data_IF_180741789548
#
_entry.id   IF_180741789548
#
_cell.length_a   1.000
_cell.length_b   1.000
_cell.length_c   1.000
_cell.angle_alpha   90.00
_cell.angle_beta   90.00
_cell.angle_gamma   90.00
#
_symmetry.space_group_name_H-M   'P 1'
#
loop_
_entity.id
_entity.type
_entity.pdbx_description
1 polymer ?
#
# COMPACT_ATOMS: atom_id res chain seq x y z
N UNK A 1 -52.57 -34.66 7.41
CA UNK A 1 -51.28 -34.96 6.80
C UNK A 1 -50.90 -34.09 5.59
N UNK A 2 -51.75 -33.62 4.37
CA UNK A 2 -50.97 -33.63 3.43
C UNK A 2 -51.24 -31.86 2.65
N UNK A 3 -51.10 -31.04 3.26
CA UNK A 3 -50.51 -29.65 2.78
C UNK A 3 -49.35 -29.34 3.94
N UNK A 4 -48.86 -29.83 4.74
CA UNK A 4 -47.47 -29.82 5.10
C UNK A 4 -46.18 -30.35 3.82
N UNK A 5 -46.39 -31.53 3.30
CA UNK A 5 -45.54 -31.52 2.24
C UNK A 5 -45.53 -30.98 0.78
N UNK A 6 -46.58 -30.45 0.60
CA UNK A 6 -47.06 -29.39 -0.48
C UNK A 6 -46.47 -27.76 -0.32
N UNK A 7 -46.30 -27.31 0.67
CA UNK A 7 -46.32 -26.22 0.81
C UNK A 7 -44.23 -25.95 1.86
N UNK A 8 -44.03 -27.46 2.23
CA UNK A 8 -42.68 -27.65 2.80
C UNK A 8 -41.32 -27.77 1.60
N UNK A 9 -41.59 -28.36 0.90
CA UNK A 9 -41.11 -29.13 -0.32
C UNK A 9 -40.80 -27.62 -0.96
N UNK A 10 -41.18 -26.64 -1.45
CA UNK A 10 -41.04 -25.65 -2.57
C UNK A 10 -40.41 -24.61 -1.77
N UNK A 11 -40.53 -24.57 -0.17
CA UNK A 11 -40.05 -23.73 0.52
C UNK A 11 -38.29 -24.08 0.60
N UNK A 12 -37.96 -25.48 1.14
CA UNK A 12 -37.21 -26.10 0.99
C UNK A 12 -35.89 -25.89 -0.38
N UNK A 13 -36.99 -25.87 -1.45
CA UNK A 13 -36.05 -25.78 -2.65
C UNK A 13 -35.46 -24.30 -2.46
N UNK A 14 -36.37 -23.15 -2.17
CA UNK A 14 -36.40 -21.81 -2.48
C UNK A 14 -34.94 -21.39 -1.32
N UNK A 15 -35.02 -22.12 -0.68
CA UNK A 15 -33.74 -21.55 0.60
C UNK A 15 -32.66 -22.50 0.26
N UNK A 16 -32.54 -23.53 -0.74
CA UNK A 16 -31.30 -24.09 -1.28
C UNK A 16 -30.92 -23.17 -2.43
N UNK A 17 -31.97 -22.92 -2.86
CA UNK A 17 -31.13 -21.85 -4.36
C UNK A 17 -30.79 -20.49 -3.60
N UNK A 18 -31.45 -20.01 -3.07
CA UNK A 18 -30.69 -18.47 -1.99
C UNK A 18 -29.75 -19.17 -1.47
N UNK A 19 -29.17 -20.03 -0.67
CA UNK A 19 -27.79 -20.61 -0.45
C UNK A 19 -26.99 -21.17 -1.40
N UNK A 20 -27.18 -21.17 -2.44
CA UNK A 20 -26.20 -21.44 -3.93
C UNK A 20 -25.87 -20.40 -4.39
N UNK A 21 -26.80 -19.24 -4.45
CA UNK A 21 -26.42 -18.13 -4.86
C UNK A 21 -25.74 -17.18 -4.12
N UNK A 22 -25.92 -17.24 -2.40
CA UNK A 22 -24.83 -16.23 -1.25
C UNK A 22 -23.56 -16.91 -1.61
N UNK A 23 -23.29 -18.43 -1.99
CA UNK A 23 -21.91 -18.92 -2.04
C UNK A 23 -21.36 -18.29 -3.01
N UNK A 24 -21.73 -18.31 -4.17
CA UNK A 24 -20.92 -17.75 -5.45
C UNK A 24 -20.78 -16.57 -5.23
N UNK A 25 -21.88 -15.26 -4.59
CA UNK A 25 -21.16 -13.99 -4.24
C UNK A 25 -20.52 -14.04 -3.51
N UNK A 26 -20.21 -14.69 -2.34
CA UNK A 26 -19.00 -14.66 -1.77
C UNK A 26 -17.57 -15.04 -2.15
N UNK A 27 -17.48 -15.95 -3.07
CA UNK A 27 -16.78 -16.24 -3.65
C UNK A 27 -16.04 -15.29 -4.84
N UNK A 28 -17.27 -14.71 -5.19
CA UNK A 28 -16.70 -13.86 -6.18
C UNK A 28 -16.00 -12.26 -5.48
N UNK A 29 -16.83 -12.18 -4.02
CA UNK A 29 -16.31 -10.84 -3.61
C UNK A 29 -14.68 -11.38 -2.78
N UNK A 30 -14.68 -12.62 -2.08
CA UNK A 30 -12.81 -12.31 -2.07
C UNK A 30 -11.78 -12.93 -3.63
N UNK A 31 -12.69 -13.34 -4.20
CA UNK A 31 -11.42 -13.07 -5.79
C UNK A 31 -11.13 -11.57 -5.91
N UNK A 32 -12.10 -10.51 -5.61
CA UNK A 32 -12.13 -9.50 -5.90
C UNK A 32 -11.39 -8.74 -4.70
N UNK A 33 -11.01 -9.40 -3.82
CA UNK A 33 -11.08 -8.61 -2.36
C UNK A 33 -9.62 -8.93 -2.49
N UNK A 34 -9.13 -10.05 -2.90
CA UNK A 34 -7.86 -10.72 -3.41
C UNK A 34 -7.08 -9.78 -4.92
N UNK A 35 -7.89 -9.85 -5.49
CA UNK A 35 -7.45 -8.85 -6.85
C UNK A 35 -7.11 -7.39 -6.02
N UNK A 36 -7.83 -6.88 -5.29
CA UNK A 36 -7.20 -5.47 -4.60
C UNK A 36 -6.38 -5.28 -3.70
N UNK A 37 -6.54 -7.03 -2.64
CA UNK A 37 -5.07 -6.81 -1.82
C UNK A 37 -3.77 -6.89 -3.07
N UNK A 38 -3.85 -7.58 -3.71
CA UNK A 38 -2.57 -7.77 -5.00
C UNK A 38 -2.57 -6.43 -5.75
N UNK A 39 -3.17 -6.02 -5.80
CA UNK A 39 -3.02 -4.70 -6.54
C UNK A 39 -2.80 -3.75 -5.46
N UNK A 40 -2.83 -2.94 -4.09
CA UNK A 40 -2.40 -2.25 -3.43
C UNK A 40 -0.72 -2.77 -2.66
N UNK A 41 -1.13 -4.30 -3.17
CA UNK A 41 0.63 -4.75 -2.48
C UNK A 41 1.38 -5.06 -3.84
N UNK A 42 0.86 -4.64 -5.07
CA UNK A 42 1.76 -4.24 -6.01
C UNK A 42 2.68 -2.87 -6.40
N UNK A 43 2.30 -2.29 -5.02
CA UNK A 43 2.92 -1.07 -4.81
C UNK A 43 4.20 -0.67 -3.62
N UNK A 44 3.89 -2.15 -3.11
CA UNK A 44 4.99 -2.61 -2.44
C UNK A 44 6.15 -2.60 -2.58
N UNK A 45 6.72 -2.92 -4.15
CA UNK A 45 8.06 -3.27 -4.73
C UNK A 45 8.76 -1.73 -4.76
N UNK A 46 8.13 -0.35 -4.57
CA UNK A 46 8.65 0.97 -4.31
C UNK A 46 8.61 1.00 -3.12
N UNK A 47 7.74 0.56 -2.23
CA UNK A 47 7.54 0.72 -0.70
C UNK A 47 8.72 -0.04 0.27
N UNK A 48 8.88 -0.96 -0.13
CA UNK A 48 9.89 -1.70 0.46
C UNK A 48 11.48 -1.15 0.13
N UNK A 49 11.48 -0.85 -1.01
CA UNK A 49 12.77 -0.22 -1.45
C UNK A 49 13.08 0.85 -0.42
N UNK A 50 11.75 1.77 -0.40
CA UNK A 50 12.00 3.11 0.62
C UNK A 50 12.42 2.84 1.67
N UNK A 51 11.63 2.00 1.94
CA UNK A 51 11.51 1.32 3.81
C UNK A 51 12.89 0.65 3.85
N UNK A 52 13.43 0.32 3.05
CA UNK A 52 15.27 -0.03 3.42
C UNK A 52 16.24 0.98 3.12
N UNK A 53 15.59 2.19 2.97
CA UNK A 53 16.07 3.65 2.53
C UNK A 53 16.08 4.40 4.42
N UNK A 54 15.55 4.14 4.90
CA UNK A 54 14.80 4.83 6.01
C UNK A 54 15.67 4.38 6.91
N UNK A 55 16.37 5.53 8.02
CA UNK A 55 17.45 5.47 8.94
C UNK A 55 19.03 6.18 7.75
N UNK A 56 18.84 5.90 6.74
CA UNK A 56 20.07 6.40 5.87
C UNK A 56 19.92 7.93 5.04
N UNK A 57 21.49 8.06 5.00
CA UNK A 57 21.60 9.78 3.84
C UNK A 57 21.38 9.13 2.63
N UNK A 58 20.48 9.86 1.47
CA UNK A 58 20.32 9.66 0.66
C UNK A 58 19.91 10.82 -0.21
N UNK A 59 19.86 11.19 -1.63
CA UNK A 59 20.09 12.24 -2.29
C UNK A 59 18.65 12.10 -3.39
N UNK A 60 17.84 13.11 -2.36
CA UNK A 60 16.56 13.23 -3.37
C UNK A 60 16.85 14.01 -3.92
N UNK A 61 15.83 13.88 -5.30
CA UNK A 61 15.54 14.77 -6.52
C UNK A 61 13.96 14.81 -6.50
N UNK A 62 13.49 15.96 -6.34
CA UNK A 62 12.07 16.28 -6.25
C UNK A 62 11.71 17.11 -7.63
N UNK A 63 10.71 17.21 -7.91
CA UNK A 63 9.65 17.68 -9.59
C UNK A 63 10.44 18.95 -8.92
N UNK A 64 10.59 20.41 -8.26
CA UNK A 64 10.72 21.55 -7.71
C UNK A 64 12.12 21.82 -7.48
N UNK A 65 12.70 20.78 -6.95
CA UNK A 65 14.22 21.11 -5.89
C UNK A 65 15.40 20.51 -7.15
N UNK A 66 16.48 20.90 -7.17
CA UNK A 66 17.92 20.36 -7.38
C UNK A 66 17.97 18.95 -6.63
N UNK A 67 18.98 18.06 -6.92
CA UNK A 67 19.54 17.09 -5.86
C UNK A 67 20.28 17.48 -5.11
N UNK A 68 19.58 17.39 -3.93
CA UNK A 68 20.02 17.36 -2.19
C UNK A 68 20.17 16.76 -1.55
N UNK A 69 20.80 16.62 -0.54
CA UNK A 69 21.37 15.54 0.46
C UNK A 69 20.63 15.45 2.01
N UNK A 70 19.82 14.86 1.83
CA UNK A 70 18.62 14.21 3.27
C UNK A 70 18.68 13.24 3.54
N UNK A 71 18.95 13.08 4.35
CA UNK A 71 18.28 11.96 5.80
C UNK A 71 16.91 11.27 5.85
N UNK A 72 16.56 10.29 5.46
CA UNK A 72 15.54 9.53 5.12
C UNK A 72 14.94 8.80 6.75
N UNK A 73 14.30 9.52 7.51
CA UNK A 73 14.21 9.37 8.54
C UNK A 73 12.44 8.36 8.64
N UNK A 74 11.74 8.62 7.64
CA UNK A 74 10.79 7.62 7.65
C UNK A 74 10.10 7.65 6.43
N UNK A 75 9.17 6.24 6.22
CA UNK A 75 8.42 6.15 4.49
C UNK A 75 7.44 5.64 5.10
N UNK A 76 6.13 5.99 4.48
CA UNK A 76 5.18 5.10 4.70
C UNK A 76 3.97 5.12 3.08
N UNK A 77 3.02 4.61 2.84
CA UNK A 77 2.29 4.74 1.71
C UNK A 77 2.44 5.99 0.56
N UNK A 78 2.41 6.55 0.93
CA UNK A 78 2.08 7.89 0.40
C UNK A 78 3.13 9.23 0.79
N UNK A 79 4.29 9.26 1.75
CA UNK A 79 4.74 10.12 1.85
C UNK A 79 6.29 9.75 2.17
N UNK A 80 7.08 10.28 1.76
CA UNK A 80 8.59 10.07 2.84
C UNK A 80 8.89 11.34 4.27
N UNK A 81 9.60 11.04 5.03
CA UNK A 81 10.10 12.17 5.85
C UNK A 81 11.31 12.06 5.93
N UNK A 82 11.83 13.44 5.26
CA UNK A 82 13.14 14.00 5.42
C UNK A 82 13.78 14.67 6.36
N UNK A 83 14.85 14.71 6.62
CA UNK A 83 14.97 15.31 7.57
C UNK A 83 17.04 16.11 7.05
N UNK A 84 17.56 17.50 6.99
CA UNK A 84 18.52 17.94 7.29
C UNK A 84 18.88 18.75 7.96
N UNK A 85 20.41 18.65 7.72
CA UNK A 85 21.12 20.01 9.04
C UNK A 85 21.84 20.79 7.77
N UNK A 86 21.67 21.85 8.08
CA UNK A 86 22.40 22.81 7.82
C UNK A 86 23.58 23.36 8.02
N UNK A 87 24.31 23.64 7.52
CA UNK A 87 25.93 24.52 7.73
C UNK A 87 26.21 24.83 8.94
N UNK A 88 24.56 25.80 9.70
CA UNK A 88 24.58 26.66 11.37
C UNK A 88 23.61 25.58 12.00
N UNK A 89 23.90 24.40 11.72
CA UNK A 89 23.71 23.09 13.27
C UNK A 89 22.05 23.11 13.04
N UNK A 90 21.07 24.00 12.00
CA UNK A 90 19.92 23.88 11.94
C UNK A 90 19.21 22.78 11.58
N UNK A 91 17.90 21.96 11.81
CA UNK A 91 17.52 21.12 11.68
C UNK A 91 16.10 21.20 10.47
N UNK A 92 16.45 20.84 9.32
CA UNK A 92 15.22 21.32 8.43
C UNK A 92 14.32 19.83 8.30
N UNK A 93 13.10 19.39 8.53
CA UNK A 93 12.29 18.63 8.50
C UNK A 93 11.62 19.11 7.09
N UNK A 94 11.35 18.09 5.81
CA UNK A 94 10.76 18.18 4.97
C UNK A 94 9.52 17.18 4.92
N UNK A 95 8.10 17.12 4.61
CA UNK A 95 7.63 15.61 4.07
C UNK A 95 6.98 16.12 2.62
N UNK A 96 7.33 15.05 1.96
CA UNK A 96 7.05 15.12 0.45
C UNK A 96 6.32 14.29 -0.07
N UNK A 97 5.47 14.02 -0.58
CA UNK A 97 4.51 13.18 -1.19
C UNK A 97 5.02 12.19 -2.37
N UNK A 98 5.40 10.80 -2.60
CA UNK A 98 6.04 9.94 -3.14
C UNK A 98 5.59 10.75 -4.73
N UNK A 99 4.66 11.02 -5.34
CA UNK A 99 4.28 11.67 -6.83
C UNK A 99 4.82 12.72 -6.96
N UNK A 100 5.79 13.31 -5.97
CA UNK A 100 6.76 14.81 -6.42
C UNK A 100 7.92 14.49 -6.14
N UNK A 101 8.07 12.88 -6.14
CA UNK A 101 9.92 12.31 -6.22
C UNK A 101 10.07 12.11 -7.57
N UNK A 102 10.95 12.26 -7.95
CA UNK A 102 11.26 11.76 -9.35
C UNK A 102 12.78 10.79 -9.37
N UNK A 103 13.28 10.92 -8.62
CA UNK A 103 14.88 10.09 -7.89
C UNK A 103 15.16 10.09 -6.53
N UNK A 104 15.53 8.70 -6.19
CA UNK A 104 16.27 8.70 -4.81
C UNK A 104 17.46 8.00 -5.25
N UNK A 105 18.78 8.13 -4.93
CA UNK A 105 19.97 7.95 -5.05
C UNK A 105 20.88 7.57 -3.24
N UNK A 106 21.19 6.49 -2.52
CA UNK A 106 21.57 6.26 -1.55
C UNK A 106 22.74 6.53 -1.87
N UNK A 107 23.51 7.36 -0.80
CA UNK A 107 25.23 7.21 -0.84
C UNK A 107 25.40 6.32 -0.07
N UNK A 108 26.12 5.42 -0.86
CA UNK A 108 27.17 4.29 -0.55
C UNK A 108 28.60 5.08 -0.09
N UNK A 109 28.92 4.62 0.95
CA UNK A 109 30.54 5.47 1.68
C UNK A 109 30.97 4.11 1.07
N UNK A 110 31.98 4.08 -0.22
CA UNK A 110 32.65 3.52 -0.60
C UNK A 110 33.94 2.92 0.95
N UNK A 111 34.20 2.04 1.56
CA UNK A 111 35.17 1.97 2.53
C UNK A 111 36.35 1.77 1.79
N UNK A 112 37.15 2.96 1.98
CA UNK A 112 39.18 2.34 1.13
C UNK A 112 39.48 1.31 2.21
#
# INVERSE_FOLDING_TARGET
>A
MEVFGMIGFPLAIFAFIIAITNQKKCSKLEKQLKKLKRKTKGDTSMSRLIKNLVGQKAFVITADEASVEWEVLDADEEWIYLSRSDKKGNIIEKYVPFDEIKAIRRQIMAEK
#
